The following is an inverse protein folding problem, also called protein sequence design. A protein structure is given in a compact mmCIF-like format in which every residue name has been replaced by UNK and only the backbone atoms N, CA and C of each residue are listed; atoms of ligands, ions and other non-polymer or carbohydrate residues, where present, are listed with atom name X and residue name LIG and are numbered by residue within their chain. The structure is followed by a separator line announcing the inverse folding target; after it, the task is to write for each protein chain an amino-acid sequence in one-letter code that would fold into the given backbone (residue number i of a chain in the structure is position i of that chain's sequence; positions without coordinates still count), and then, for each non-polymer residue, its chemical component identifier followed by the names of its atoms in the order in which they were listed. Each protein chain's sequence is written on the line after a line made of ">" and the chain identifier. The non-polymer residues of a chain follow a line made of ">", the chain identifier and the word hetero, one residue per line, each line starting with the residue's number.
data_IF_059886195353
#
_entry.id   IF_059886195353
#
_cell.length_a   1.000
_cell.length_b   1.000
_cell.length_c   1.000
_cell.angle_alpha   90.00
_cell.angle_beta   90.00
_cell.angle_gamma   90.00
#
_symmetry.space_group_name_H-M   'P 1'
#
loop_
_entity.id
_entity.type
_entity.pdbx_description
1 polymer ?
#
# COMPACT_ATOMS: atom_id res chain seq x y z
N UNK A 1 50.99 31.37 -2.46
CA UNK A 1 50.22 31.08 -3.93
C UNK A 1 49.92 29.64 -3.89
N UNK A 2 48.68 28.84 -3.87
CA UNK A 2 48.15 27.93 -4.21
C UNK A 2 48.54 26.44 -3.70
N UNK A 3 47.70 26.04 -2.51
CA UNK A 3 47.41 25.10 -2.39
C UNK A 3 46.41 24.03 -3.18
N UNK A 4 47.01 23.11 -4.19
CA UNK A 4 46.39 22.46 -4.94
C UNK A 4 46.29 21.20 -4.44
N UNK A 5 45.06 21.07 -3.79
CA UNK A 5 44.05 20.07 -3.13
C UNK A 5 43.15 19.53 -4.17
N UNK A 6 43.16 19.55 -4.80
CA UNK A 6 42.09 19.02 -6.54
C UNK A 6 42.02 17.50 -5.38
N UNK A 7 41.53 17.28 -4.49
CA UNK A 7 41.23 15.42 -4.20
C UNK A 7 39.34 15.28 -5.56
N UNK A 8 39.92 14.67 -6.42
CA UNK A 8 38.52 14.30 -7.04
C UNK A 8 38.19 13.01 -6.34
N UNK A 9 37.16 12.67 -6.24
CA UNK A 9 36.47 11.49 -5.64
C UNK A 9 36.99 10.44 -6.66
N UNK A 10 37.71 9.15 -5.97
CA UNK A 10 38.22 8.58 -7.21
C UNK A 10 36.65 7.33 -8.08
N UNK A 11 37.13 7.75 -9.62
CA UNK A 11 36.18 6.99 -9.84
C UNK A 11 36.11 5.65 -9.75
N UNK A 12 34.50 5.33 -9.68
CA UNK A 12 33.79 4.25 -9.06
C UNK A 12 33.92 3.37 -10.23
N UNK A 13 33.65 3.61 -11.61
CA UNK A 13 33.62 3.40 -12.88
C UNK A 13 34.41 2.03 -13.23
N UNK A 14 33.47 0.71 -13.38
CA UNK A 14 34.08 -0.46 -13.01
C UNK A 14 34.15 -1.26 -11.99
N UNK A 15 33.44 -1.05 -10.96
CA UNK A 15 33.00 -1.38 -9.45
C UNK A 15 31.87 -2.26 -10.21
N UNK A 16 31.99 -3.53 -9.27
CA UNK A 16 30.78 -4.30 -9.73
C UNK A 16 29.34 -4.01 -8.53
N UNK A 17 28.61 -3.74 -9.05
CA UNK A 17 27.17 -3.43 -8.62
C UNK A 17 26.15 -4.27 -7.82
N UNK A 18 25.73 -4.32 -6.69
CA UNK A 18 25.12 -5.36 -6.38
C UNK A 18 23.72 -6.08 -7.46
N UNK A 19 23.57 -7.04 -7.63
CA UNK A 19 22.33 -7.79 -8.25
C UNK A 19 21.36 -8.37 -6.93
N UNK A 20 20.01 -7.93 -7.73
CA UNK A 20 18.59 -8.59 -7.51
C UNK A 20 18.15 -9.69 -7.85
N UNK A 21 18.35 -10.77 -7.09
CA UNK A 21 18.06 -12.37 -7.67
C UNK A 21 16.79 -11.97 -8.22
N UNK A 22 15.77 -12.75 -8.81
CA UNK A 22 14.32 -12.83 -8.99
C UNK A 22 13.37 -13.49 -7.80
N UNK A 23 14.25 -14.15 -7.07
CA UNK A 23 13.92 -14.77 -5.61
C UNK A 23 13.15 -13.84 -4.84
N UNK A 24 13.70 -12.41 -4.75
CA UNK A 24 13.74 -11.59 -3.81
C UNK A 24 12.57 -10.94 -3.43
N UNK A 25 11.71 -11.14 -5.06
CA UNK A 25 10.59 -10.75 -5.43
C UNK A 25 9.72 -11.44 -4.26
N UNK A 26 9.65 -12.72 -3.96
CA UNK A 26 8.90 -13.65 -3.64
C UNK A 26 9.28 -13.61 -1.60
N UNK A 27 10.41 -13.17 -1.49
CA UNK A 27 10.91 -13.00 -0.07
C UNK A 27 10.35 -11.60 0.31
N UNK A 28 10.82 -10.70 -0.58
CA UNK A 28 10.00 -9.21 -0.28
C UNK A 28 8.30 -9.14 0.07
N UNK A 29 7.56 -10.25 -0.95
CA UNK A 29 6.31 -9.70 -0.39
C UNK A 29 5.58 -10.53 0.51
N UNK A 30 6.34 -11.39 1.39
CA UNK A 30 6.39 -11.79 2.51
C UNK A 30 6.29 -10.65 3.85
N UNK A 31 6.43 -9.73 3.28
CA UNK A 31 6.11 -8.67 4.58
C UNK A 31 5.18 -8.36 4.77
N UNK A 32 4.22 -8.71 3.77
CA UNK A 32 2.37 -8.24 4.06
C UNK A 32 1.98 -9.56 5.10
N UNK A 33 1.39 -10.01 6.17
CA UNK A 33 0.98 -10.91 6.31
C UNK A 33 -0.59 -10.93 5.44
N UNK A 34 -1.36 -9.75 5.25
CA UNK A 34 -2.62 -9.89 5.03
C UNK A 34 -2.65 -8.79 3.59
N UNK A 35 -3.45 -9.64 2.63
CA UNK A 35 -3.88 -9.29 1.41
C UNK A 35 -4.09 -7.40 1.78
N UNK A 36 -4.96 -6.51 2.15
CA UNK A 36 -5.45 -5.69 2.36
C UNK A 36 -4.34 -4.85 2.37
N UNK A 37 -3.52 -5.10 3.03
CA UNK A 37 -1.90 -4.10 4.00
C UNK A 37 -1.61 -4.15 2.64
N UNK A 38 -1.45 -5.11 1.05
CA UNK A 38 -0.50 -5.03 0.24
C UNK A 38 -1.20 -3.97 -1.01
N UNK A 39 -2.80 -4.28 -0.84
CA UNK A 39 -3.71 -3.38 -1.28
C UNK A 39 -3.20 -1.40 -0.67
N UNK A 40 -3.33 -1.15 -0.23
CA UNK A 40 -2.94 -0.05 0.61
C UNK A 40 -2.15 0.44 0.45
N UNK A 41 -0.57 -0.17 0.42
CA UNK A 41 0.67 0.28 -0.27
C UNK A 41 0.56 0.89 -1.83
N UNK A 42 -0.57 0.39 -2.51
CA UNK A 42 -0.63 0.76 -3.90
C UNK A 42 -1.54 2.00 -3.80
N UNK A 43 -2.63 2.23 -3.24
CA UNK A 43 -3.59 3.34 -2.68
C UNK A 43 -2.40 4.45 -2.08
N UNK A 44 -1.65 3.68 -1.52
CA UNK A 44 -0.84 5.00 -0.40
C UNK A 44 -0.03 5.90 -1.50
N UNK A 45 0.37 4.94 -2.84
CA UNK A 45 1.17 5.59 -3.76
C UNK A 45 0.23 6.81 -4.64
N UNK A 46 -1.14 6.43 -4.75
CA UNK A 46 -2.12 6.95 -5.81
C UNK A 46 -2.14 8.50 -4.69
N UNK A 47 -2.49 8.35 -3.08
CA UNK A 47 -2.71 9.08 -2.52
C UNK A 47 -1.45 10.27 -1.93
N UNK A 48 -0.04 9.73 -2.01
CA UNK A 48 1.08 11.11 -1.70
C UNK A 48 0.76 12.19 -2.90
N UNK A 49 1.50 13.11 -2.33
CA UNK A 49 1.72 14.12 -2.71
C UNK A 49 2.39 14.83 -4.31
N UNK A 50 3.04 13.61 -4.54
CA UNK A 50 3.81 13.43 -5.80
C UNK A 50 3.04 13.31 -6.95
N UNK A 51 1.93 12.26 -6.59
CA UNK A 51 1.07 11.64 -7.47
C UNK A 51 -0.30 12.75 -7.50
N UNK A 52 -0.74 12.95 -6.74
CA UNK A 52 -1.45 14.34 -6.26
C UNK A 52 -3.20 13.85 -7.15
N UNK A 53 -3.45 12.26 -6.77
CA UNK A 53 -4.61 11.53 -7.57
C UNK A 53 -5.77 12.11 -6.47
N UNK A 54 -7.03 12.93 -7.16
CA UNK A 54 -7.94 13.67 -6.45
C UNK A 54 -9.39 11.81 -6.92
N UNK A 55 -8.84 11.02 -7.87
CA UNK A 55 -9.83 10.00 -7.49
C UNK A 55 -9.23 8.63 -7.63
N UNK A 56 -9.59 7.69 -6.95
CA UNK A 56 -8.53 6.04 -7.61
C UNK A 56 -10.00 5.39 -7.35
N UNK A 57 -9.96 4.34 -8.70
CA UNK A 57 -10.22 3.12 -9.01
C UNK A 57 -9.92 1.71 -8.69
N UNK A 58 -10.09 0.91 -7.69
CA UNK A 58 -9.56 -0.38 -7.70
C UNK A 58 -10.73 -1.15 -8.26
N UNK A 59 -10.81 -2.18 -9.02
CA UNK A 59 -11.68 -2.64 -9.74
C UNK A 59 -11.00 -4.49 -10.49
N UNK A 60 -11.92 -4.85 -10.87
CA UNK A 60 -11.74 -6.32 -11.28
C UNK A 60 -12.05 -6.48 -12.40
N UNK A 61 -11.97 -7.27 -13.37
CA UNK A 61 -11.93 -7.85 -14.65
C UNK A 61 -11.19 -8.93 -14.73
N UNK A 62 -11.84 -9.74 -16.09
CA UNK A 62 -11.84 -10.66 -16.43
C UNK A 62 -10.96 -10.92 -17.53
N UNK A 63 -9.53 -11.25 -17.62
CA UNK A 63 -9.26 -11.02 -19.29
C UNK A 63 -8.02 -12.30 -19.49
N UNK A 64 -8.45 -12.91 -21.44
CA UNK A 64 -8.07 -14.00 -21.45
C UNK A 64 -8.41 -15.26 -20.33
N UNK A 65 -9.03 -15.29 -19.65
CA UNK A 65 -9.75 -16.19 -18.89
C UNK A 65 -8.87 -16.26 -17.29
N UNK A 66 -8.09 -14.90 -17.29
CA UNK A 66 -7.29 -14.64 -15.77
C UNK A 66 -8.29 -13.85 -14.77
N UNK A 67 -8.57 -13.49 -13.28
CA UNK A 67 -8.64 -12.53 -12.72
C UNK A 67 -7.47 -11.54 -12.79
N UNK A 68 -7.69 -10.55 -13.09
CA UNK A 68 -7.11 -9.42 -12.77
C UNK A 68 -7.76 -8.29 -12.11
N UNK A 69 -5.99 -7.76 -10.93
CA UNK A 69 -7.02 -6.95 -9.74
C UNK A 69 -6.05 -5.14 -10.84
N UNK A 70 -7.19 -4.61 -10.92
CA UNK A 70 -6.66 -3.09 -11.93
C UNK A 70 -6.49 -2.04 -10.37
N UNK A 71 -5.86 -1.23 -10.20
CA UNK A 71 -6.01 0.09 -9.76
C UNK A 71 -5.52 1.37 -10.55
N UNK A 72 -6.52 2.08 -10.79
CA UNK A 72 -6.20 3.36 -11.65
C UNK A 72 -6.55 4.73 -10.71
N UNK A 73 -5.52 5.52 -11.26
CA UNK A 73 -5.57 6.92 -10.28
C UNK A 73 -5.98 7.87 -11.53
N UNK A 74 -6.15 9.25 -10.93
CA UNK A 74 -6.29 10.29 -12.09
C UNK A 74 -4.82 11.06 -11.65
N UNK A 75 -3.60 10.65 -11.11
CA UNK A 75 -2.95 11.78 -10.37
C UNK A 75 -1.89 11.96 -11.97
N UNK A 76 -0.76 12.41 -11.85
CA UNK A 76 0.20 13.52 -12.38
C UNK A 76 0.89 12.09 -13.34
N UNK A 77 0.70 10.67 -13.07
CA UNK A 77 1.56 10.21 -13.97
C UNK A 77 2.81 10.36 -13.69
N UNK A 78 3.86 9.47 -14.89
CA UNK A 78 5.28 9.12 -14.13
C UNK A 78 5.78 9.46 -15.48
N UNK A 79 7.25 9.97 -15.80
CA UNK A 79 8.14 9.76 -16.93
C UNK A 79 8.92 8.08 -16.80
N UNK A 80 9.31 8.10 -18.48
CA UNK A 80 10.00 6.57 -18.31
C UNK A 80 11.12 6.46 -16.97
N UNK A 81 11.68 7.00 -16.62
CA UNK A 81 12.65 6.79 -15.60
C UNK A 81 12.29 6.88 -14.31
N UNK A 82 10.93 7.85 -13.79
CA UNK A 82 10.60 7.87 -12.74
C UNK A 82 9.51 6.51 -12.57
N UNK A 83 8.93 5.78 -13.44
CA UNK A 83 8.12 4.58 -13.92
C UNK A 83 9.41 3.02 -13.70
N UNK A 84 10.86 3.68 -14.53
CA UNK A 84 11.62 2.57 -13.70
C UNK A 84 12.18 2.60 -12.65
N UNK A 85 12.83 3.78 -12.07
CA UNK A 85 13.14 4.00 -11.06
C UNK A 85 11.82 3.39 -9.84
N UNK A 86 10.59 3.66 -9.95
CA UNK A 86 9.44 2.99 -9.09
C UNK A 86 9.49 1.26 -9.03
N UNK A 87 9.62 0.78 -10.71
CA UNK A 87 9.77 -0.48 -10.66
C UNK A 87 11.28 -1.25 -9.83
N UNK A 88 12.75 -0.06 -9.95
CA UNK A 88 13.83 -0.77 -9.23
C UNK A 88 13.59 -0.61 -8.03
N UNK A 89 14.33 -1.26 -7.08
CA UNK A 89 14.38 -1.48 -5.60
C UNK A 89 15.38 -0.21 -5.17
N UNK A 90 14.95 0.35 -4.28
CA UNK A 90 16.07 1.44 -3.38
C UNK A 90 15.93 2.63 -4.09
N UNK A 91 15.26 2.89 -5.02
CA UNK A 91 14.64 4.51 -5.13
C UNK A 91 13.47 5.08 -4.72
N UNK A 92 13.16 5.97 -3.97
CA UNK A 92 12.28 6.42 -3.19
C UNK A 92 12.79 8.35 -3.39
N UNK A 93 12.05 9.21 -4.19
CA UNK A 93 12.27 10.51 -4.45
C UNK A 93 10.66 11.11 -3.90
N UNK A 94 10.29 11.04 -2.45
CA UNK A 94 8.86 11.57 -2.13
C UNK A 94 9.31 13.07 -1.29
N UNK A 95 8.86 13.93 -1.47
CA UNK A 95 9.04 15.26 -1.46
C UNK A 95 7.24 15.58 -0.84
N UNK A 96 7.05 16.14 0.52
CA UNK A 96 6.15 16.80 1.02
C UNK A 96 5.91 17.85 0.44
N UNK A 97 4.33 18.40 0.54
CA UNK A 97 3.72 19.41 -0.19
C UNK A 97 2.53 20.31 0.66
N UNK A 98 2.74 21.35 1.12
CA UNK A 98 1.83 21.94 1.39
C UNK A 98 1.16 21.16 2.73
N UNK A 99 2.08 21.33 4.05
CA UNK A 99 1.32 20.45 4.52
C UNK A 99 0.91 18.75 4.92
N UNK A 100 0.98 18.33 3.48
CA UNK A 100 0.81 16.46 3.13
C UNK A 100 2.15 16.35 3.19
N UNK A 101 2.42 15.30 3.56
CA UNK A 101 3.63 14.42 4.60
C UNK A 101 3.53 13.47 3.51
N UNK A 102 4.27 12.51 2.56
CA UNK A 102 4.13 11.44 1.88
C UNK A 102 4.12 10.07 2.72
N UNK A 103 3.71 9.05 2.49
CA UNK A 103 3.56 7.94 3.35
C UNK A 103 4.83 7.49 2.93
N UNK A 104 4.70 6.85 1.48
CA UNK A 104 6.22 6.16 1.15
C UNK A 104 7.57 6.83 1.95
N UNK A 105 8.46 6.06 2.08
CA UNK A 105 9.72 6.18 2.43
C UNK A 105 10.97 5.42 1.88
N UNK A 106 10.32 4.30 1.83
CA UNK A 106 11.72 3.38 1.74
C UNK A 106 11.40 2.78 -0.22
N UNK A 107 10.70 3.04 -0.63
CA UNK A 107 10.60 2.74 -2.49
C UNK A 107 10.37 1.28 -2.90
N UNK A 108 10.01 1.12 -1.57
CA UNK A 108 9.45 -0.46 -2.13
C UNK A 108 8.09 -1.28 -1.72
N UNK A 109 7.14 -0.28 -1.17
CA UNK A 109 5.59 -0.35 -1.56
C UNK A 109 4.83 -1.21 -2.53
N UNK A 110 4.84 -0.77 -3.78
CA UNK A 110 4.71 -1.12 -4.92
C UNK A 110 5.01 -2.57 -4.88
N UNK A 111 6.59 -3.13 -4.98
CA UNK A 111 7.43 -4.38 -5.36
C UNK A 111 6.29 -5.06 -3.82
N UNK A 112 6.92 -4.67 -2.82
CA UNK A 112 6.31 -6.13 -2.23
C UNK A 112 4.50 -5.99 -1.97
N UNK A 113 4.06 -4.91 -2.37
CA UNK A 113 2.44 -4.97 -2.42
C UNK A 113 2.00 -5.86 -3.63
N UNK A 114 2.58 -5.03 -4.98
CA UNK A 114 2.35 -6.29 -6.26
C UNK A 114 2.35 -7.90 -5.97
N UNK A 115 3.72 -7.91 -5.66
CA UNK A 115 4.05 -9.44 -5.44
C UNK A 115 3.29 -10.22 -4.40
N UNK A 116 2.69 -9.54 -3.64
CA UNK A 116 1.91 -10.42 -2.54
C UNK A 116 0.59 -10.61 -3.41
N UNK A 117 0.05 -9.65 -3.96
CA UNK A 117 -1.33 -10.09 -4.15
C UNK A 117 -1.33 -10.70 -5.57
N UNK A 118 -0.44 -10.59 -6.51
CA UNK A 118 -0.20 -12.20 -7.69
C UNK A 118 1.35 -12.06 -7.70
N UNK A 119 1.39 -12.91 -8.74
CA UNK A 119 2.83 -13.17 -9.66
C UNK A 119 3.41 -12.35 -10.56
N UNK A 120 2.53 -11.51 -11.09
CA UNK A 120 2.73 -10.45 -11.92
C UNK A 120 1.71 -9.09 -12.56
N UNK A 121 2.69 -8.14 -12.31
CA UNK A 121 2.15 -6.84 -12.79
C UNK A 121 2.55 -6.09 -13.62
N UNK A 122 1.77 -5.36 -13.95
CA UNK A 122 2.26 -4.11 -14.93
C UNK A 122 1.75 -2.76 -14.81
N UNK A 123 2.28 -1.82 -15.11
CA UNK A 123 2.08 -0.63 -14.96
C UNK A 123 2.25 0.78 -15.63
N UNK A 124 0.74 0.82 -16.15
CA UNK A 124 0.74 1.80 -17.24
C UNK A 124 0.44 3.48 -16.63
N UNK A 125 1.14 4.52 -17.22
CA UNK A 125 1.05 5.32 -16.73
C UNK A 125 1.03 6.75 -17.80
N UNK A 126 0.41 7.63 -17.82
CA UNK A 126 0.40 8.51 -18.56
C UNK A 126 0.77 10.02 -17.97
N UNK A 127 1.56 10.68 -18.71
CA UNK A 127 1.70 12.20 -18.29
C UNK A 127 2.39 13.18 -19.63
N UNK A 128 1.74 14.38 -19.36
CA UNK A 128 1.95 15.64 -20.09
C UNK A 128 3.89 15.81 -19.86
N UNK A 129 4.26 15.98 -20.96
CA UNK A 129 5.60 16.75 -20.93
C UNK A 129 5.80 17.57 -20.06
N UNK A 130 6.66 18.39 -19.85
CA UNK A 130 7.31 19.07 -18.64
C UNK A 130 6.04 20.43 -19.25
N UNK A 131 6.78 20.43 -20.83
CA UNK A 131 6.28 22.08 -21.42
C UNK A 131 4.81 22.05 -21.71
N UNK A 132 3.91 20.50 -21.52
CA UNK A 132 2.77 20.62 -21.72
C UNK A 132 2.06 20.40 -23.22
N UNK A 133 3.11 19.97 -23.86
CA UNK A 133 3.13 19.71 -25.18
C UNK A 133 2.57 18.60 -25.65
N UNK A 134 3.11 17.62 -25.26
CA UNK A 134 3.30 16.33 -25.97
C UNK A 134 2.40 15.04 -24.69
N UNK A 135 1.97 14.12 -24.99
CA UNK A 135 1.56 12.77 -24.32
C UNK A 135 2.33 11.99 -24.41
N UNK A 136 3.27 11.70 -23.38
CA UNK A 136 3.96 10.54 -22.74
C UNK A 136 3.36 9.36 -22.03
N UNK A 137 2.94 8.16 -22.75
CA UNK A 137 2.89 6.77 -22.39
C UNK A 137 3.67 6.06 -22.05
N UNK A 138 3.90 5.47 -21.16
CA UNK A 138 4.77 4.13 -20.43
C UNK A 138 4.22 3.12 -19.70
N UNK A 139 4.93 1.95 -20.53
CA UNK A 139 4.36 0.79 -19.76
C UNK A 139 5.26 -0.06 -19.44
N UNK A 140 5.54 -0.26 -17.72
CA UNK A 140 6.28 -1.21 -17.29
C UNK A 140 5.85 -2.93 -16.85
N UNK A 141 6.37 -3.59 -17.27
CA UNK A 141 6.31 -5.28 -16.47
C UNK A 141 7.52 -5.26 -14.99
N UNK A 142 6.67 -6.22 -14.53
CA UNK A 142 7.49 -6.61 -13.04
C UNK A 142 6.34 -8.08 -13.09
N UNK A 143 7.55 -9.09 -13.48
CA UNK A 143 6.78 -10.37 -13.79
C UNK A 143 7.79 -11.50 -13.11
N UNK A 144 7.25 -11.75 -12.31
CA UNK A 144 7.49 -13.33 -11.91
C UNK A 144 7.84 -14.48 -13.31
N UNK A 145 6.76 -14.71 -13.66
CA UNK A 145 6.78 -15.57 -14.87
C UNK A 145 7.39 -15.42 -15.74
N UNK A 146 7.24 -14.64 -16.43
CA UNK A 146 8.85 -13.47 -17.45
C UNK A 146 10.07 -13.60 -16.68
N UNK A 147 10.50 -12.99 -15.74
CA UNK A 147 11.66 -14.02 -15.29
C UNK A 147 12.20 -15.62 -15.31
N UNK A 148 11.40 -16.42 -14.58
CA UNK A 148 11.29 -17.62 -15.06
C UNK A 148 11.43 -17.92 -16.29
N UNK A 149 10.39 -17.55 -17.21
CA UNK A 149 10.44 -17.91 -18.70
C UNK A 149 11.76 -17.74 -19.54
N UNK A 150 12.41 -16.35 -18.96
CA UNK A 150 14.06 -16.47 -19.55
C UNK A 150 15.07 -16.81 -19.29
N UNK A 151 14.90 -17.27 -17.93
CA UNK A 151 15.89 -17.39 -16.94
C UNK A 151 16.85 -16.83 -16.12
N UNK A 152 16.49 -15.72 -16.11
CA UNK A 152 17.09 -14.47 -15.84
C UNK A 152 17.92 -14.89 -14.25
N UNK A 153 19.02 -14.49 -14.16
CA UNK A 153 19.82 -14.09 -13.10
C UNK A 153 19.64 -13.10 -12.37
N UNK A 154 18.82 -11.95 -13.12
CA UNK A 154 18.98 -10.98 -12.05
C UNK A 154 17.33 -10.12 -12.05
N UNK A 155 16.54 -9.81 -11.55
CA UNK A 155 15.26 -8.29 -11.87
C UNK A 155 15.27 -8.13 -13.23
N UNK A 156 15.39 -8.38 -14.28
CA UNK A 156 15.24 -7.34 -15.72
C UNK A 156 13.54 -6.66 -16.07
N UNK A 157 13.45 -5.45 -15.93
CA UNK A 157 12.62 -4.90 -15.98
C UNK A 157 12.29 -3.89 -17.53
N UNK A 158 10.71 -5.04 -18.62
CA UNK A 158 10.86 -4.34 -19.44
C UNK A 158 9.54 -3.16 -19.38
N UNK A 159 10.47 -2.08 -20.50
CA UNK A 159 9.66 -0.76 -20.28
C UNK A 159 9.95 -0.27 -21.84
N UNK A 160 8.20 0.40 -22.32
CA UNK A 160 8.26 0.77 -23.24
C UNK A 160 7.47 1.50 -23.18
N UNK A 161 7.69 3.20 -24.08
CA UNK A 161 7.33 4.32 -23.81
C UNK A 161 6.80 4.65 -25.30
N UNK A 162 5.42 5.74 -25.79
CA UNK A 162 5.09 6.28 -26.48
C UNK A 162 4.91 7.92 -26.25
N UNK A 163 5.54 8.72 -27.29
CA UNK A 163 5.21 9.95 -27.15
C UNK A 163 4.34 10.71 -28.17
N UNK A 164 3.28 11.03 -28.07
CA UNK A 164 2.23 11.25 -29.11
C UNK A 164 1.73 10.31 -30.19
N UNK A 165 1.06 9.25 -29.18
CA UNK A 165 1.85 7.66 -30.69
C UNK A 165 2.50 7.00 -31.12
N UNK A 166 3.28 7.79 -31.03
CA UNK A 166 4.79 6.79 -32.06
C UNK A 166 5.71 6.15 -30.61
N UNK A 167 6.05 5.62 -30.55
CA UNK A 167 6.84 4.48 -29.92
C UNK A 167 8.33 5.49 -30.03
N UNK A 168 8.61 5.44 -28.44
CA UNK A 168 9.54 6.46 -27.95
C UNK A 168 11.07 6.05 -28.58
N UNK A 169 11.60 6.79 -29.52
CA UNK A 169 13.04 6.32 -30.31
C UNK A 169 14.03 6.29 -29.53
N UNK A 170 14.11 7.34 -28.34
CA UNK A 170 14.90 8.07 -27.72
C UNK A 170 15.01 6.89 -26.83
N UNK A 171 14.26 5.98 -26.00
CA UNK A 171 14.31 5.18 -25.55
C UNK A 171 14.64 3.70 -26.06
N UNK A 172 15.72 3.74 -26.24
CA UNK A 172 16.53 2.73 -27.43
C UNK A 172 15.89 0.75 -26.81
N UNK A 173 15.54 0.43 -25.94
CA UNK A 173 14.67 -0.69 -25.34
C UNK A 173 13.90 -0.81 -25.42
N UNK A 174 12.79 0.17 -26.02
CA UNK A 174 11.56 -0.16 -26.13
C UNK A 174 10.88 -0.89 -26.97
N UNK A 175 11.47 -0.77 -28.20
CA UNK A 175 10.94 -1.84 -29.51
C UNK A 175 11.39 -3.22 -28.69
N UNK A 176 12.47 -3.78 -28.12
CA UNK A 176 12.74 -4.80 -27.39
C UNK A 176 12.02 -5.45 -26.19
N UNK A 177 11.24 -4.33 -24.89
CA UNK A 177 10.77 -4.82 -24.27
C UNK A 177 9.23 -4.16 -24.52
N UNK A 178 9.12 -4.06 -25.28
CA UNK A 178 7.49 -4.32 -26.13
C UNK A 178 7.27 -5.82 -26.43
N UNK A 179 8.37 -6.39 -27.67
CA UNK A 179 8.55 -8.12 -27.89
C UNK A 179 8.06 -8.50 -27.12
N UNK A 180 8.70 -8.40 -25.86
CA UNK A 180 8.73 -9.17 -24.57
C UNK A 180 7.99 -9.21 -23.98
N UNK A 181 7.03 -8.65 -24.03
CA UNK A 181 5.72 -7.72 -23.30
C UNK A 181 5.03 -8.90 -24.06
N UNK A 182 4.80 -8.78 -25.35
CA UNK A 182 3.49 -9.58 -26.48
C UNK A 182 3.53 -10.89 -26.31
N UNK A 183 5.41 -11.21 -26.45
CA UNK A 183 5.64 -12.60 -26.18
C UNK A 183 4.93 -13.31 -24.72
N UNK A 184 5.70 -12.52 -23.84
CA UNK A 184 5.29 -13.17 -22.16
C UNK A 184 4.21 -12.73 -21.59
N UNK A 185 3.64 -11.85 -21.90
CA UNK A 185 2.66 -11.22 -21.07
C UNK A 185 1.09 -12.10 -21.76
N UNK A 186 0.44 -12.91 -20.86
CA UNK A 186 -0.58 -13.32 -21.43
C UNK A 186 -1.71 -12.94 -21.70
N UNK A 187 -2.19 -11.48 -20.53
CA UNK A 187 -3.12 -10.56 -20.97
C UNK A 187 -3.80 -10.09 -22.04
N UNK A 188 -2.71 -10.26 -23.16
CA UNK A 188 -2.95 -9.70 -24.24
C UNK A 188 -2.61 -10.46 -25.28
N UNK A 189 -2.23 -11.86 -25.46
CA UNK A 189 -2.16 -12.81 -26.33
C UNK A 189 -1.46 -12.15 -27.84
N UNK A 190 -0.38 -11.54 -27.18
CA UNK A 190 0.18 -10.97 -27.97
C UNK A 190 -0.42 -9.54 -29.25
N UNK A 191 -1.44 -9.44 -28.81
CA UNK A 191 -2.17 -8.27 -29.31
C UNK A 191 -2.13 -6.66 -28.86
N UNK A 192 -1.48 -5.93 -29.49
CA UNK A 192 -0.41 -4.69 -29.76
C UNK A 192 -1.98 -3.65 -29.14
N UNK A 193 -3.09 -3.75 -29.40
CA UNK A 193 -4.19 -2.75 -29.44
C UNK A 193 -4.97 -3.07 -28.16
N UNK A 194 -4.74 -4.10 -27.56
CA UNK A 194 -5.58 -4.49 -26.38
C UNK A 194 -4.67 -4.08 -25.50
N UNK A 195 -3.20 -4.51 -25.83
CA UNK A 195 -2.43 -3.09 -24.42
C UNK A 195 -2.91 -1.54 -24.61
N UNK A 196 -2.59 -1.38 -25.99
CA UNK A 196 -2.78 0.15 -26.08
C UNK A 196 -4.22 0.55 -25.28
N UNK A 197 -5.09 -0.20 -25.19
CA UNK A 197 -6.68 0.16 -24.69
C UNK A 197 -6.19 0.21 -23.21
N UNK A 198 -5.32 -0.22 -22.33
CA UNK A 198 -5.53 0.06 -21.15
C UNK A 198 -4.90 1.75 -20.81
N UNK A 199 -4.15 2.34 -21.42
CA UNK A 199 -3.71 3.57 -21.51
C UNK A 199 -5.48 4.56 -22.12
N UNK A 200 -6.60 4.41 -22.70
CA UNK A 200 -7.27 4.72 -23.03
C UNK A 200 -8.50 4.75 -21.41
N UNK A 201 -8.26 3.74 -20.49
CA UNK A 201 -9.30 3.62 -19.35
C UNK A 201 -7.92 4.64 -18.00
N UNK A 202 -7.11 5.35 -18.45
CA UNK A 202 -6.70 6.37 -17.71
C UNK A 202 -7.44 7.22 -18.19
N UNK A 203 -7.40 8.53 -17.17
CA UNK A 203 -7.91 9.94 -17.44
C UNK A 203 -6.70 10.55 -18.35
N UNK A 204 -7.04 11.49 -18.64
CA UNK A 204 -5.90 12.92 -18.85
C UNK A 204 -4.35 12.31 -18.77
N UNK A 205 -4.65 12.07 -17.54
CA UNK A 205 -2.82 11.30 -16.68
C UNK A 205 -3.37 10.68 -15.67
N UNK A 206 -2.01 9.93 -15.50
CA UNK A 206 -2.47 8.72 -14.02
C UNK A 206 -1.70 7.71 -14.80
N UNK A 207 -2.22 6.89 -13.56
CA UNK A 207 -1.61 5.73 -13.53
C UNK A 207 -2.26 4.35 -13.40
N UNK A 208 -2.57 3.10 -14.01
CA UNK A 208 -2.78 1.92 -13.94
C UNK A 208 -2.06 1.06 -13.80
N UNK A 209 -1.96 0.24 -12.45
CA UNK A 209 -1.93 -1.16 -12.58
C UNK A 209 -2.75 -2.44 -12.47
N UNK A 210 -2.41 -3.31 -13.08
CA UNK A 210 -2.58 -4.22 -13.39
C UNK A 210 -2.08 -5.97 -12.79
N UNK A 211 -2.64 -6.10 -11.81
CA UNK A 211 -2.31 -7.62 -11.21
C UNK A 211 -2.50 -8.43 -11.74
N UNK A 212 -2.25 -9.82 -12.06
CA UNK A 212 -2.51 -10.77 -12.33
C UNK A 212 -1.63 -12.20 -12.36
N UNK A 213 -1.90 -13.15 -12.75
CA UNK A 213 -1.70 -14.59 -11.12
C UNK A 213 -2.04 -14.53 -9.90
N UNK A 214 -3.23 -14.06 -9.37
CA UNK A 214 -3.70 -13.66 -8.46
C UNK A 214 -3.10 -14.86 -7.19
N UNK A 215 -3.04 -14.08 -5.80
CA UNK A 215 -2.75 -15.46 -5.58
C UNK A 215 -4.33 -16.31 -4.48
N UNK A 216 -3.67 -17.74 -4.60
CA UNK A 216 -4.74 -18.59 -4.52
C UNK A 216 -4.90 -18.66 -2.80
N UNK A 217 -5.81 -19.20 -2.04
CA UNK A 217 -5.67 -19.83 -0.65
C UNK A 217 -5.06 -20.78 -0.42
N UNK A 218 -4.41 -21.49 -1.38
CA UNK A 218 -3.66 -22.67 -1.07
C UNK A 218 -2.46 -22.46 -2.36
N UNK A 219 -1.24 -23.79 -2.51
CA UNK A 219 -0.43 -23.90 -3.84
C UNK A 219 -1.62 -25.38 -4.80
N UNK A 220 -2.94 -25.69 -4.17
CA UNK A 220 -3.59 -26.60 -4.97
C UNK A 220 -4.18 -25.41 -6.25
N UNK A 221 -3.96 -26.03 -7.23
CA UNK A 221 -4.63 -24.92 -8.51
C UNK A 221 -5.94 -25.35 -8.37
N UNK A 222 -6.67 -25.74 -8.03
CA UNK A 222 -7.82 -25.89 -7.61
C UNK A 222 -8.36 -24.87 -6.95
N UNK A 223 -7.89 -24.34 -5.59
CA UNK A 223 -8.18 -23.44 -4.80
C UNK A 223 -8.07 -22.16 -4.70
N UNK A 224 -9.62 -21.52 -4.46
CA UNK A 224 -9.90 -20.27 -4.73
C UNK A 224 -9.07 -19.34 -4.35
N UNK A 225 -9.45 -18.05 -5.10
CA UNK A 225 -8.62 -17.19 -4.90
C UNK A 225 -8.37 -16.22 -3.35
N UNK A 226 -7.50 -16.08 -2.44
CA UNK A 226 -7.42 -14.97 -1.72
C UNK A 226 -8.15 -13.93 -1.49
N UNK A 227 -8.70 -13.11 -2.85
CA UNK A 227 -9.90 -12.29 -2.89
C UNK A 227 -11.17 -12.84 -3.97
N UNK A 228 -12.28 -12.30 -3.05
CA UNK A 228 -13.31 -12.70 -3.20
C UNK A 228 -14.14 -11.40 -4.02
N UNK A 229 -14.26 -11.84 -5.29
CA UNK A 229 -14.89 -10.43 -6.07
C UNK A 229 -16.40 -10.65 -6.46
N UNK A 230 -16.82 -12.26 -5.95
CA UNK A 230 -18.03 -12.85 -6.65
C UNK A 230 -19.05 -12.51 -5.36
N UNK A 231 -19.14 -12.90 -4.22
CA UNK A 231 -19.83 -12.42 -3.22
C UNK A 231 -21.18 -11.38 -3.05
N UNK A 232 -19.64 -10.40 -2.76
CA UNK A 232 -20.52 -8.73 -3.48
C UNK A 232 -19.62 -8.21 -4.29
N UNK A 233 -20.50 -7.75 -4.98
CA UNK A 233 -19.81 -7.33 -6.36
C UNK A 233 -19.68 -5.54 -6.05
N UNK A 234 -19.79 -4.84 -5.13
CA UNK A 234 -19.57 -3.89 -4.42
C UNK A 234 -18.31 -3.91 -3.44
N UNK A 235 -17.93 -4.98 -3.42
CA UNK A 235 -16.34 -5.30 -2.54
C UNK A 235 -15.57 -6.03 -3.31
N UNK A 236 -14.48 -5.96 -2.31
CA UNK A 236 -13.19 -7.40 -2.40
C UNK A 236 -13.01 -7.85 -1.37
N UNK A 237 -14.14 -9.21 -0.88
CA UNK A 237 -13.81 -10.20 0.12
C UNK A 237 -12.38 -10.66 0.35
N UNK A 238 -11.93 -10.50 1.53
CA UNK A 238 -10.71 -11.70 1.98
C UNK A 238 -11.24 -13.09 2.45
N UNK A 239 -11.35 -14.19 1.36
CA UNK A 239 -11.82 -15.22 1.40
C UNK A 239 -11.18 -15.72 2.81
N UNK A 240 -10.05 -16.17 3.31
CA UNK A 240 -9.66 -16.40 4.53
C UNK A 240 -10.30 -15.85 5.75
N UNK A 241 -10.83 -15.02 5.79
CA UNK A 241 -12.01 -14.78 6.39
C UNK A 241 -13.78 -15.34 6.51
N UNK A 242 -13.77 -15.66 5.50
CA UNK A 242 -15.29 -16.57 5.17
C UNK A 242 -14.63 -18.00 5.11
N UNK A 243 -13.71 -18.78 4.66
CA UNK A 243 -13.61 -20.09 5.18
C UNK A 243 -13.50 -20.15 6.44
N UNK A 244 -13.22 -19.18 7.68
CA UNK A 244 -13.69 -19.29 9.17
C UNK A 244 -15.26 -19.92 9.85
N UNK A 245 -16.01 -19.22 8.44
CA UNK A 245 -17.51 -19.43 8.22
C UNK A 245 -18.31 -20.86 7.52
N UNK A 246 -16.91 -21.29 6.89
CA UNK A 246 -17.65 -22.76 6.70
C UNK A 246 -17.23 -24.19 7.52
N UNK A 247 -16.38 -23.32 8.60
CA UNK A 247 -16.41 -24.02 9.82
C UNK A 247 -17.41 -24.94 10.26
N UNK A 248 -17.28 -26.41 10.17
CA UNK A 248 -18.48 -27.10 10.91
C UNK A 248 -18.46 -26.55 12.04
N UNK A 249 -20.00 -26.94 12.78
CA UNK A 249 -20.72 -26.55 14.31
C UNK A 249 -19.98 -26.79 15.52
N UNK A 250 -19.09 -27.61 15.11
CA UNK A 250 -17.94 -28.44 16.50
C UNK A 250 -16.81 -27.02 16.12
N UNK A 251 -16.43 -26.98 15.02
CA UNK A 251 -15.32 -26.01 14.92
C UNK A 251 -15.76 -24.42 15.55
N UNK A 252 -16.64 -24.44 14.42
CA UNK A 252 -17.29 -22.70 15.01
C UNK A 252 -17.76 -22.76 16.74
N UNK A 253 -17.73 -24.08 17.82
CA UNK A 253 -17.42 -24.00 18.84
C UNK A 253 -16.41 -23.67 19.18
N UNK A 254 -15.58 -24.83 18.86
CA UNK A 254 -14.12 -23.60 19.04
C UNK A 254 -13.32 -22.07 18.70
N UNK A 255 -13.97 -21.90 17.71
CA UNK A 255 -13.42 -20.25 17.21
C UNK A 255 -14.66 -19.37 18.11
N UNK A 256 -15.49 -19.97 18.59
CA UNK A 256 -16.97 -18.84 19.20
C UNK A 256 -15.88 -18.34 20.77
N UNK A 257 -15.10 -18.83 21.29
CA UNK A 257 -14.03 -19.04 22.36
C UNK A 257 -12.77 -17.49 21.74
N UNK A 258 -12.73 -16.96 20.65
CA UNK A 258 -12.11 -16.04 19.42
C UNK A 258 -12.67 -14.66 19.52
N UNK A 259 -12.34 -13.82 19.43
CA UNK A 259 -12.91 -12.57 19.58
C UNK A 259 -13.56 -12.58 17.62
N UNK A 260 -14.58 -11.91 18.06
CA UNK A 260 -14.95 -11.52 16.64
C UNK A 260 -13.93 -10.72 15.30
N UNK A 261 -13.73 -11.60 14.27
CA UNK A 261 -12.89 -10.58 13.60
C UNK A 261 -13.41 -9.46 12.97
N UNK A 262 -12.53 -8.44 13.35
CA UNK A 262 -12.99 -6.98 12.82
C UNK A 262 -13.45 -6.85 11.46
N UNK A 263 -14.69 -6.40 11.19
CA UNK A 263 -15.47 -6.30 9.52
C UNK A 263 -13.97 -6.21 8.56
N UNK A 264 -13.16 -5.02 9.03
CA UNK A 264 -12.52 -4.48 8.05
C UNK A 264 -11.21 -5.06 7.87
N UNK A 265 -11.01 -6.48 8.75
CA UNK A 265 -10.26 -7.42 8.30
C UNK A 265 -10.80 -8.34 6.87
N UNK A 266 -12.27 -8.49 6.52
CA UNK A 266 -12.73 -9.13 5.72
C UNK A 266 -13.27 -8.23 4.77
N UNK A 267 -13.53 -7.06 4.52
CA UNK A 267 -14.11 -5.57 3.64
C UNK A 267 -12.75 -5.21 3.56
N UNK A 268 -12.69 -5.11 2.12
CA UNK A 268 -11.60 -4.21 1.73
C UNK A 268 -12.63 -2.73 1.35
N UNK A 269 -13.61 -2.80 0.99
CA UNK A 269 -14.46 -1.55 1.58
C UNK A 269 -14.73 -0.88 3.00
N UNK A 270 -14.61 -1.51 3.94
CA UNK A 270 -14.68 -1.36 4.99
C UNK A 270 -13.41 -0.46 5.86
N UNK A 271 -12.09 -1.39 5.16
CA UNK A 271 -11.01 -1.23 5.72
C UNK A 271 -10.45 0.57 4.92
N UNK A 272 -10.99 0.39 3.55
CA UNK A 272 -10.53 1.45 2.70
C UNK A 272 -11.13 2.58 3.31
N UNK A 273 -12.26 2.54 4.26
CA UNK A 273 -13.41 4.20 4.51
C UNK A 273 -12.19 4.19 5.69
N UNK A 274 -11.84 3.23 6.68
CA UNK A 274 -11.01 4.44 7.84
C UNK A 274 -9.14 4.35 7.67
N UNK A 275 -9.19 4.11 6.19
CA UNK A 275 -7.57 4.24 6.26
C UNK A 275 -6.86 5.54 6.59
N UNK A 276 -7.49 6.45 5.83
CA UNK A 276 -6.95 7.70 6.36
C UNK A 276 -7.93 8.79 7.65
N UNK A 277 -7.33 9.27 8.15
CA UNK A 277 -7.65 10.22 9.36
C UNK A 277 -8.47 11.15 9.01
N UNK A 278 -8.29 11.84 8.00
CA UNK A 278 -8.27 12.74 7.13
C UNK A 278 -8.16 12.50 5.48
N UNK A 279 -9.64 12.05 4.96
CA UNK A 279 -9.41 11.67 3.45
C UNK A 279 -9.37 13.03 2.78
N UNK A 280 -8.45 12.85 1.84
CA UNK A 280 -8.43 13.66 0.89
C UNK A 280 -8.56 13.18 -0.50
N UNK A 281 -8.46 11.93 -1.40
CA UNK A 281 -8.83 11.26 -2.70
C UNK A 281 -10.26 10.65 -1.97
N UNK A 282 -10.77 10.40 -3.69
CA UNK A 282 -11.86 9.55 -3.40
C UNK A 282 -11.48 8.41 -4.28
N UNK A 283 -11.65 7.50 -3.30
CA UNK A 283 -11.44 5.70 -3.70
C UNK A 283 -12.81 5.30 -4.22
N UNK A 284 -12.79 4.68 -5.48
CA UNK A 284 -13.88 3.37 -5.63
C UNK A 284 -13.42 1.91 -6.00
N UNK A 285 -14.22 1.04 -5.32
CA UNK A 285 -14.13 -0.41 -5.44
C UNK A 285 -15.40 -0.26 -6.63
N UNK A 286 -15.13 -1.11 -7.76
CA UNK A 286 -15.71 -1.63 -9.20
C UNK A 286 -16.45 -0.15 -9.58
N UNK A 287 -15.93 0.56 -9.38
CA UNK A 287 -16.19 2.16 -9.70
C UNK A 287 -17.70 2.66 -8.93
N UNK A 288 -17.63 1.79 -7.64
CA UNK A 288 -18.98 2.48 -6.29
C UNK A 288 -18.22 3.07 -5.62
N UNK A 289 -18.71 4.33 -5.01
CA UNK A 289 -17.91 5.02 -3.91
C UNK A 289 -17.44 4.79 -2.44
N UNK A 290 -16.60 4.55 -2.13
CA UNK A 290 -15.96 3.94 -0.74
C UNK A 290 -16.20 5.03 0.09
N UNK A 291 -17.86 4.87 0.84
CA UNK A 291 -17.81 6.12 1.94
C UNK A 291 -16.82 6.61 3.12
N UNK A 292 -16.05 7.43 3.04
CA UNK A 292 -14.79 7.64 4.21
C UNK A 292 -15.62 7.80 5.91
N UNK A 293 -14.97 7.17 6.49
CA UNK A 293 -16.03 7.00 7.91
C UNK A 293 -14.29 8.09 8.76
N UNK A 294 -14.93 9.77 8.77
CA UNK A 294 -14.21 10.50 9.46
C UNK A 294 -14.44 9.97 11.18
N UNK A 295 -13.73 8.88 11.82
CA UNK A 295 -14.38 8.03 13.03
C UNK A 295 -13.94 9.23 14.27
N UNK A 296 -12.96 10.53 13.71
CA UNK A 296 -13.41 11.10 15.38
C UNK A 296 -14.27 12.35 14.90
N UNK A 297 -14.93 12.09 14.32
CA UNK A 297 -16.66 13.19 14.06
C UNK A 297 -17.53 12.04 14.51
N UNK A 298 -17.68 10.66 14.37
CA UNK A 298 -18.63 9.89 14.63
C UNK A 298 -18.51 9.50 16.60
N UNK A 299 -17.57 9.84 16.81
CA UNK A 299 -17.27 9.72 18.51
C UNK A 299 -18.01 10.77 19.54
N UNK A 300 -19.23 9.86 20.06
CA UNK A 300 -20.18 10.74 21.51
C UNK A 300 -19.40 10.40 22.69
N UNK A 301 -19.34 11.38 23.91
CA UNK A 301 -18.80 11.94 25.02
C UNK A 301 -17.12 11.17 24.52
N UNK A 302 -16.64 12.74 24.07
CA UNK A 302 -15.46 12.75 23.61
C UNK A 302 -14.50 13.68 24.74
N UNK A 303 -13.41 12.68 25.01
CA UNK A 303 -12.07 13.28 26.12
C UNK A 303 -11.01 13.10 25.30
N UNK A 304 -10.44 14.43 25.12
CA UNK A 304 -9.15 14.69 24.75
C UNK A 304 -8.09 14.42 26.19
N UNK A 305 -7.14 13.48 25.47
CA UNK A 305 -6.08 13.35 26.49
C UNK A 305 -4.29 13.61 25.46
N UNK A 306 -3.86 13.71 26.54
CA UNK A 306 -2.48 13.72 26.11
C UNK A 306 -1.25 12.62 26.82
N UNK A 307 -0.84 11.78 25.52
CA UNK A 307 0.45 10.63 26.32
C UNK A 307 1.98 11.52 26.29
N UNK A 308 2.51 11.65 27.10
CA UNK A 308 4.02 12.52 27.28
C UNK A 308 4.94 10.36 27.61
N UNK A 309 5.57 10.14 26.48
CA UNK A 309 6.28 8.88 26.24
C UNK A 309 7.38 9.43 27.90
N UNK A 310 7.70 8.10 28.38
CA UNK A 310 9.61 8.46 29.62
C UNK A 310 10.36 8.30 28.08
N UNK A 311 11.35 9.18 28.01
CA UNK A 311 11.90 9.39 27.23
C UNK A 311 13.66 9.27 28.73
N UNK A 312 14.37 9.32 27.80
CA UNK A 312 16.18 10.20 28.67
C UNK A 312 16.54 11.57 28.70
N UNK A 313 16.49 12.12 29.75
CA UNK A 313 16.75 13.48 29.55
C UNK A 313 17.27 14.16 28.53
N UNK A 314 18.18 13.28 27.72
CA UNK A 314 18.87 13.71 26.66
C UNK A 314 17.58 14.01 25.35
N UNK A 315 17.12 13.00 25.21
CA UNK A 315 15.63 12.56 24.54
C UNK A 315 15.01 13.83 24.70
N UNK A 316 14.51 14.17 25.73
CA UNK A 316 13.41 15.03 26.19
C UNK A 316 13.68 16.67 25.69
N UNK A 317 15.11 16.65 26.22
CA UNK A 317 15.71 18.13 26.10
C UNK A 317 15.73 18.32 24.30
N UNK A 318 16.14 17.41 23.38
CA UNK A 318 15.93 17.48 21.85
C UNK A 318 14.86 17.66 21.22
N UNK A 319 13.82 16.84 21.96
CA UNK A 319 12.11 17.10 21.40
C UNK A 319 11.49 17.89 21.56
N UNK A 320 12.24 18.47 23.36
CA UNK A 320 11.06 19.68 23.68
C UNK A 320 11.60 21.12 22.49
N UNK A 321 12.84 21.20 22.26
CA UNK A 321 13.70 22.28 21.10
C UNK A 321 12.47 22.36 19.97
N UNK A 322 12.15 21.23 19.57
CA UNK A 322 11.25 20.69 18.29
C UNK A 322 9.82 21.24 18.74
N UNK A 323 9.32 21.19 19.39
CA UNK A 323 8.05 21.80 20.11
C UNK A 323 7.28 20.32 19.47
N UNK A 324 6.05 19.83 20.62
CA UNK A 324 5.08 18.64 20.48
C UNK A 324 5.66 16.80 20.39
N UNK A 325 6.40 16.81 21.58
CA UNK A 325 6.57 15.54 21.71
C UNK A 325 5.11 14.69 22.24
N UNK A 326 4.17 15.68 22.65
CA UNK A 326 3.41 14.74 23.25
C UNK A 326 2.06 13.89 22.53
N UNK A 327 1.92 12.99 22.29
CA UNK A 327 0.98 12.26 21.80
C UNK A 327 -0.76 12.64 22.33
N UNK A 328 -1.62 13.31 21.03
CA UNK A 328 -2.66 13.53 21.13
C UNK A 328 -3.72 12.30 20.96
N UNK A 329 -4.78 11.81 22.07
CA UNK A 329 -5.86 10.94 22.31
C UNK A 329 -6.97 11.45 22.39
N UNK A 330 -7.34 10.70 21.27
CA UNK A 330 -9.25 11.29 21.51
C UNK A 330 -9.50 9.68 21.93
N UNK A 331 -10.34 10.13 22.85
CA UNK A 331 -11.19 8.78 23.59
C UNK A 331 -12.35 9.21 23.41
N UNK A 332 -13.55 8.33 22.92
CA UNK A 332 -14.77 8.75 22.66
C UNK A 332 -15.19 6.83 21.98
N UNK A 333 -17.15 6.90 22.44
CA UNK A 333 -18.06 5.82 22.09
C UNK A 333 -18.25 6.12 20.73
N UNK A 334 -18.37 5.23 19.93
CA UNK A 334 -18.77 5.20 18.52
C UNK A 334 -20.33 4.85 19.04
N UNK A 335 -21.61 5.24 17.80
CA UNK A 335 -22.97 5.00 18.16
C UNK A 335 -22.94 3.39 18.41
N UNK A 336 -24.69 3.12 18.71
CA UNK A 336 -24.92 1.73 19.01
C UNK A 336 -25.28 1.22 18.00
N UNK A 337 -24.65 -0.33 17.57
CA UNK A 337 -24.63 -0.90 16.23
C UNK A 337 -23.10 -0.65 16.07
N UNK A 338 -22.52 -0.39 15.98
CA UNK A 338 -21.23 -0.30 15.32
C UNK A 338 -20.11 -1.62 16.25
N UNK A 339 -20.11 -2.61 15.21
CA UNK A 339 -19.74 -3.88 16.21
C UNK A 339 -18.58 -4.39 16.68
N UNK A 340 -17.22 -2.80 15.88
CA UNK A 340 -15.98 -2.88 16.64
C UNK A 340 -15.38 -1.72 17.33
N UNK A 341 -14.50 -2.06 18.19
CA UNK A 341 -14.30 -0.91 19.13
C UNK A 341 -12.75 -1.44 19.51
N UNK A 342 -12.05 -0.55 19.99
CA UNK A 342 -10.69 -0.53 20.16
C UNK A 342 -10.10 0.63 19.77
N UNK A 343 -8.37 0.95 19.77
CA UNK A 343 -7.16 1.60 19.33
C UNK A 343 -7.31 1.88 18.26
N UNK A 344 -7.36 2.77 17.32
CA UNK A 344 -7.30 2.83 16.14
C UNK A 344 -5.63 4.27 15.77
N UNK A 345 -4.46 3.37 15.44
CA UNK A 345 -3.28 3.98 15.62
C UNK A 345 -2.99 4.77 13.66
N UNK A 346 -2.91 5.93 13.80
CA UNK A 346 -2.53 6.68 12.85
C UNK A 346 -0.87 7.52 12.93
N UNK A 347 -0.88 6.99 11.83
CA UNK A 347 0.69 7.94 11.81
C UNK A 347 1.12 8.56 10.36
N UNK A 348 1.24 9.89 9.85
CA UNK A 348 1.12 10.71 8.95
C UNK A 348 -0.15 10.11 8.11
N UNK A 349 -1.42 9.93 8.88
CA UNK A 349 -2.69 10.08 8.34
C UNK A 349 -3.15 8.97 8.12
N UNK A 350 -2.21 7.94 7.87
CA UNK A 350 -2.64 6.73 7.54
C UNK A 350 -2.60 5.95 8.44
N UNK A 351 -3.44 4.76 8.73
CA UNK A 351 -4.19 3.89 9.61
C UNK A 351 -3.08 2.86 9.97
N UNK A 352 -2.33 2.88 10.58
CA UNK A 352 -1.17 1.66 10.97
C UNK A 352 -1.75 0.36 12.00
N UNK A 353 -2.36 0.14 12.72
CA UNK A 353 -2.92 -0.23 13.53
C UNK A 353 -4.51 -0.04 14.10
N UNK A 354 -5.56 -1.42 13.60
CA UNK A 354 -6.91 -0.94 13.53
C UNK A 354 -7.56 -1.90 14.85
N UNK A 355 -8.36 -1.16 15.58
CA UNK A 355 -9.54 -2.31 16.92
C UNK A 355 -8.34 -2.79 17.77
N UNK A 356 -7.30 -2.45 17.68
CA UNK A 356 -6.48 -3.33 18.78
C UNK A 356 -7.13 -2.75 20.15
N UNK A 357 -7.25 -4.37 21.06
CA UNK A 357 -7.54 -4.14 22.28
C UNK A 357 -6.29 -3.92 23.17
N UNK A 358 -6.79 -2.83 23.66
CA UNK A 358 -5.69 -1.91 24.87
C UNK A 358 -5.95 -2.60 25.78
N UNK A 359 -7.57 -3.07 26.67
CA UNK A 359 -7.60 -3.31 28.02
C UNK A 359 -8.31 -4.89 27.93
N UNK A 360 -7.79 -5.84 28.92
CA UNK A 360 -8.01 -7.22 29.15
C UNK A 360 -9.49 -7.55 29.59
N UNK A 361 -10.10 -6.40 30.15
CA UNK A 361 -11.37 -6.47 30.41
C UNK A 361 -12.68 -6.09 29.11
N UNK A 362 -13.07 -6.92 28.53
CA UNK A 362 -13.89 -6.28 26.97
C UNK A 362 -15.49 -5.56 27.55
N UNK A 363 -16.03 -6.69 28.83
CA UNK A 363 -17.48 -5.86 29.13
C UNK A 363 -17.53 -4.93 29.65
N UNK A 364 -16.22 -3.72 29.66
CA UNK A 364 -16.43 -2.05 30.42
C UNK A 364 -16.30 -1.23 29.42
N UNK A 365 -15.24 -1.71 28.28
CA UNK A 365 -14.91 -0.23 27.60
C UNK A 365 -15.13 -0.93 25.66
N UNK A 366 -16.59 -0.56 25.71
CA UNK A 366 -16.65 -0.18 24.00
C UNK A 366 -16.00 1.31 23.29
N UNK A 367 -14.97 1.88 24.20
CA UNK A 367 -14.28 3.24 23.50
C UNK A 367 -13.35 2.98 22.49
N UNK A 368 -13.49 4.21 21.76
CA UNK A 368 -12.34 4.53 20.95
C UNK A 368 -10.94 5.20 20.87
N UNK A 369 -10.10 4.66 21.18
CA UNK A 369 -8.75 5.57 21.02
C UNK A 369 -8.15 5.70 19.73
N UNK A 370 -8.46 7.18 19.32
CA UNK A 370 -7.75 7.50 18.41
C UNK A 370 -6.30 8.56 18.39
N UNK A 371 -5.52 8.17 17.74
CA UNK A 371 -4.08 8.46 17.73
C UNK A 371 -3.57 9.48 16.49
N UNK A 372 -3.97 10.23 16.09
CA UNK A 372 -3.79 11.26 15.74
C UNK A 372 -2.37 11.36 14.48
N UNK A 373 -1.32 11.10 15.71
CA UNK A 373 0.55 11.89 15.45
C UNK A 373 1.19 10.91 16.06
N UNK A 374 1.20 9.42 15.56
CA UNK A 374 2.33 8.61 15.37
C UNK A 374 4.01 9.44 15.44
N UNK A 375 4.78 9.27 16.35
CA UNK A 375 6.14 9.52 16.69
C UNK A 375 6.89 8.74 16.88
N UNK A 376 8.16 8.44 16.04
CA UNK A 376 9.20 7.48 16.43
C UNK A 376 9.31 6.93 18.13
N UNK A 377 9.02 7.88 18.93
CA UNK A 377 9.30 8.01 20.27
C UNK A 377 7.82 6.38 21.49
N UNK A 378 6.98 6.52 19.79
CA UNK A 378 5.77 5.52 20.27
C UNK A 378 6.29 4.04 19.87
N UNK A 379 7.33 3.59 19.49
CA UNK A 379 8.07 2.40 18.81
C UNK A 379 8.68 2.05 20.50
N UNK A 380 8.84 2.75 21.15
CA UNK A 380 9.77 2.12 22.38
C UNK A 380 8.41 1.03 23.36
N UNK A 381 7.44 2.07 23.24
CA UNK A 381 6.43 2.27 23.94
C UNK A 381 5.60 0.44 23.92
N UNK A 382 5.14 0.18 22.48
CA UNK A 382 4.77 -1.26 22.66
C UNK A 382 5.47 -2.19 22.77
N UNK A 383 6.74 -2.04 22.54
CA UNK A 383 7.56 -3.34 22.77
C UNK A 383 7.66 -3.11 24.14
N UNK A 384 7.84 -2.31 25.14
CA UNK A 384 7.94 -2.20 26.64
C UNK A 384 6.27 -2.84 27.33
N UNK A 385 5.17 -2.26 26.69
CA UNK A 385 4.25 -2.71 27.28
C UNK A 385 3.75 -4.50 26.85
N UNK A 386 4.64 -4.72 25.76
CA UNK A 386 4.11 -6.10 25.08
C UNK A 386 5.15 -7.11 25.66
N UNK A 387 6.33 -6.78 26.49
CA UNK A 387 7.11 -7.42 26.99
C UNK A 387 6.65 -8.02 28.70
N UNK A 388 5.93 -7.74 29.82
CA UNK A 388 5.27 -8.29 30.41
C UNK A 388 6.10 -8.00 31.59
N UNK A 389 7.17 -6.73 32.14
CA UNK A 389 7.57 -6.16 33.05
C UNK A 389 6.00 -5.75 34.34
N UNK A 390 6.09 -6.51 35.14
CA UNK A 390 4.79 -6.21 36.27
C UNK A 390 6.01 -5.35 37.01
N UNK A 391 5.05 -4.01 36.83
CA UNK A 391 5.45 -3.10 38.28
C UNK A 391 3.45 -2.51 38.63
N UNK A 392 3.73 -2.63 39.89
CA UNK A 392 2.63 -2.74 40.85
C UNK A 392 1.36 -1.19 40.34
N UNK A 393 0.14 -1.54 40.64
CA UNK A 393 -0.93 -0.69 40.81
C UNK A 393 -0.93 0.29 42.26
N UNK A 394 -0.68 1.37 41.54
CA UNK A 394 -1.58 2.26 43.09
C UNK A 394 -2.69 2.68 42.39
N UNK A 395 -3.77 3.11 43.73
CA UNK A 395 -4.88 2.94 43.45
C UNK A 395 -5.12 4.08 42.70
N UNK A 396 -6.61 4.18 42.40
CA UNK A 396 -7.96 5.13 41.97
C UNK A 396 -8.69 5.55 42.87
N UNK A 397 -8.28 7.03 43.37
CA UNK A 397 -9.59 7.57 44.45
C UNK A 397 -10.97 7.59 43.70
N UNK A 398 -11.93 6.72 44.65
CA UNK A 398 -13.57 7.06 43.82
C UNK A 398 -13.60 7.84 44.15
#
# INVERSE_FOLDING_TARGET
>A
MADNNNNQPGSVQGLRSARTSPAYLMTNSTSHSWVFSAIAELVDNAYDPDCQADNLNIGHYVSNGMDVLSVTDDGLGMTTEQLHNMLSFGYCFKVGQRGHKPIGHYGNGFKSGSMRIGKDALVFTKRWSADGARMLKSVGMLSQTFLAAVGADTVVLPIASWLDESLDVDNADSDQSLALMMEHCPLFNGNLDRLLQEFDVIPVTGTRILIYNLKRCSEDPEAGLELDFETDRSDIICSETVSAAALNPAQRLQMHNLPPVPHTRRSLRAYLAILYLQPRMSIRINAEPVQSQPLQRLLTRQTLEYYSPKLSATEEARLEQRGNYRCRMLIGFLPDGHGDYGALLYHHNRLILAYEKLIKEPGRARALLLLPRWTICSLIILNRTLSGTSTSATAWPG
#
